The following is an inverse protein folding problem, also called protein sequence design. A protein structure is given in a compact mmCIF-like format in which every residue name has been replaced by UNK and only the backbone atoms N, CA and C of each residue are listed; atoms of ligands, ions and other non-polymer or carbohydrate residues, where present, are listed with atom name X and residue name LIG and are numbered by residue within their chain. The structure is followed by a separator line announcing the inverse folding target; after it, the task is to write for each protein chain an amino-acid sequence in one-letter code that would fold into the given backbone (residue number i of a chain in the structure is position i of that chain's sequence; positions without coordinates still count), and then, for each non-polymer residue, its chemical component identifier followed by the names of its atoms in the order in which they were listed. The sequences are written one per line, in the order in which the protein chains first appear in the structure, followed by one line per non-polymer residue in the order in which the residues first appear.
data_IF_074167245576
#
_entry.id   IF_074167245576
#
_cell.length_a   1.000
_cell.length_b   1.000
_cell.length_c   1.000
_cell.angle_alpha   90.00
_cell.angle_beta   90.00
_cell.angle_gamma   90.00
#
_symmetry.space_group_name_H-M   'P 1'
#
loop_
_entity.id
_entity.type
_entity.pdbx_description
1 polymer ?
#
# COMPACT_ATOMS: atom_id res chain seq x y z
N UNK A 1 -3.37 3.43 -23.37
CA UNK A 1 -2.71 2.76 -21.92
C UNK A 1 -2.89 4.03 -21.14
N UNK A 2 -3.92 4.82 -21.01
CA UNK A 2 -4.70 5.35 -20.00
C UNK A 2 -6.05 4.58 -19.71
N UNK A 3 -6.77 4.10 -20.43
CA UNK A 3 -7.96 3.14 -19.98
C UNK A 3 -7.39 2.31 -19.39
N UNK A 4 -6.12 0.99 -19.57
CA UNK A 4 -5.52 -0.15 -19.19
C UNK A 4 -5.49 0.29 -17.35
N UNK A 5 -4.94 1.02 -17.01
CA UNK A 5 -4.34 1.73 -15.70
C UNK A 5 -5.82 1.88 -14.89
N UNK A 6 -6.74 2.79 -15.85
CA UNK A 6 -8.05 3.12 -15.25
C UNK A 6 -8.69 1.92 -14.96
N UNK A 7 -9.29 0.57 -15.70
CA UNK A 7 -8.85 -0.49 -15.85
C UNK A 7 -8.75 -1.27 -14.27
N UNK A 8 -7.19 -1.48 -14.29
CA UNK A 8 -6.65 -2.16 -13.37
C UNK A 8 -7.15 -0.88 -11.86
N UNK A 9 -7.36 -0.43 -12.09
CA UNK A 9 -7.80 0.85 -10.70
C UNK A 9 -9.06 0.52 -10.24
N UNK A 10 -10.17 -0.10 -11.27
CA UNK A 10 -11.52 -1.05 -10.75
C UNK A 10 -11.46 -2.39 -10.53
N UNK A 11 -10.03 -3.56 -10.80
CA UNK A 11 -9.76 -4.58 -10.78
C UNK A 11 -10.30 -4.83 -9.25
N UNK A 12 -10.69 -6.00 -8.75
CA UNK A 12 -10.56 -6.73 -7.71
C UNK A 12 -9.85 -7.75 -7.95
N UNK A 13 -9.57 -8.86 -6.57
CA UNK A 13 -8.33 -9.48 -6.71
C UNK A 13 -8.88 -10.98 -7.28
N UNK A 14 -9.97 -10.68 -7.91
CA UNK A 14 -10.62 -12.33 -8.87
C UNK A 14 -11.01 -13.16 -7.10
N UNK A 15 -10.62 -14.28 -7.92
CA UNK A 15 -10.47 -15.77 -6.94
C UNK A 15 -9.09 -16.03 -5.72
N UNK A 16 -8.35 -14.81 -5.97
CA UNK A 16 -7.15 -14.95 -4.94
C UNK A 16 -7.87 -15.09 -3.22
N UNK A 17 -6.77 -16.16 -3.42
CA UNK A 17 -7.09 -16.15 -1.38
C UNK A 17 -5.65 -15.86 -0.55
N UNK A 18 -5.94 -14.90 0.51
CA UNK A 18 -5.35 -15.04 1.44
C UNK A 18 -4.57 -16.17 1.96
N UNK A 19 -3.07 -16.35 2.61
CA UNK A 19 -2.56 -16.49 3.18
C UNK A 19 -2.97 -16.95 4.73
N UNK A 20 -2.75 -18.21 5.26
CA UNK A 20 -3.42 -18.17 6.69
C UNK A 20 -2.80 -17.02 7.94
N UNK A 21 -1.02 -16.75 7.45
CA UNK A 21 -0.82 -16.11 8.72
C UNK A 21 -1.64 -14.73 8.31
N UNK A 22 -2.33 -14.04 7.16
CA UNK A 22 -2.37 -12.73 7.24
C UNK A 22 -4.16 -12.69 7.64
N UNK A 23 -4.77 -13.56 7.56
CA UNK A 23 -5.95 -14.06 8.10
C UNK A 23 -5.69 -13.82 10.03
N UNK A 24 -4.67 -14.43 10.77
CA UNK A 24 -4.58 -14.57 12.24
C UNK A 24 -3.71 -13.10 12.37
N UNK A 25 -3.40 -12.31 11.15
CA UNK A 25 -2.88 -11.31 11.63
C UNK A 25 -4.64 -9.74 11.52
N UNK A 26 -4.94 -10.42 10.40
CA UNK A 26 -6.41 -9.44 10.38
C UNK A 26 -7.07 -9.59 11.56
N UNK A 27 -7.21 -11.15 12.16
CA UNK A 27 -8.48 -10.99 13.34
C UNK A 27 -8.01 -10.53 14.80
N UNK A 28 -7.09 -10.38 14.97
CA UNK A 28 -6.24 -9.70 16.36
C UNK A 28 -5.98 -7.85 15.69
N UNK A 29 -6.06 -7.54 14.87
CA UNK A 29 -6.59 -5.77 14.41
C UNK A 29 -7.65 -5.31 14.97
N UNK A 30 -7.88 -4.70 15.67
CA UNK A 30 -9.03 -4.03 16.48
C UNK A 30 -9.62 -3.17 15.42
N UNK A 31 -8.95 -2.40 14.71
CA UNK A 31 -9.29 -1.16 13.63
C UNK A 31 -8.70 -1.48 12.28
N UNK A 32 -9.19 -1.37 11.43
CA UNK A 32 -9.17 -1.87 10.04
C UNK A 32 -9.52 -0.79 9.09
N UNK A 33 -8.58 -0.37 8.54
CA UNK A 33 -8.49 0.84 7.69
C UNK A 33 -7.80 0.22 5.97
N UNK A 34 -8.99 0.77 5.15
CA UNK A 34 -8.27 0.58 4.02
C UNK A 34 -7.96 1.52 2.62
N UNK A 35 -7.35 1.34 1.66
CA UNK A 35 -6.61 2.25 0.21
C UNK A 35 -8.53 1.93 -0.12
N UNK A 36 -9.12 3.07 -0.44
CA UNK A 36 -9.98 3.19 -1.33
C UNK A 36 -10.26 2.63 -2.91
N UNK A 37 -9.22 1.98 -3.31
CA UNK A 37 -9.23 0.70 -4.91
C UNK A 37 -9.64 -0.50 -4.06
N UNK A 38 -10.43 -0.83 -5.07
CA UNK A 38 -11.45 -2.26 -5.25
C UNK A 38 -10.53 -2.95 -4.71
N UNK A 39 -9.52 -3.63 -5.30
CA UNK A 39 -8.78 -4.76 -5.01
C UNK A 39 -8.11 -4.55 -3.52
N UNK A 40 -7.69 -3.57 -2.78
CA UNK A 40 -7.84 -3.37 -1.69
C UNK A 40 -8.73 -3.67 -0.66
N UNK A 41 -10.29 -3.14 -0.94
CA UNK A 41 -11.18 -3.82 -0.50
C UNK A 41 -11.65 -5.13 -0.13
N UNK A 42 -11.39 -5.85 -1.28
CA UNK A 42 -11.55 -6.87 -2.19
C UNK A 42 -11.01 -7.87 -1.28
N UNK A 43 -9.57 -7.48 -0.64
CA UNK A 43 -8.54 -8.19 -0.07
C UNK A 43 -8.93 -8.07 1.17
N UNK A 44 -9.50 -7.35 1.93
CA UNK A 44 -10.33 -7.43 3.38
C UNK A 44 -11.41 -8.11 4.11
N UNK A 45 -12.44 -8.77 2.56
CA UNK A 45 -13.16 -8.93 1.98
C UNK A 45 -13.11 -10.64 2.84
N UNK A 46 -11.80 -11.41 1.49
CA UNK A 46 -11.36 -12.18 1.48
C UNK A 46 -10.64 -12.87 2.70
N UNK A 47 -10.15 -11.88 3.71
CA UNK A 47 -9.91 -11.92 4.75
C UNK A 47 -11.25 -12.21 6.39
N UNK A 48 -12.38 -12.27 5.78
CA UNK A 48 -13.69 -11.84 6.53
C UNK A 48 -13.66 -10.16 7.28
N UNK A 49 -12.83 -9.44 6.98
CA UNK A 49 -12.87 -7.62 7.71
C UNK A 49 -13.37 -6.81 6.91
N UNK A 50 -14.32 -5.68 7.11
CA UNK A 50 -14.44 -4.93 6.24
C UNK A 50 -14.16 -3.85 7.40
N UNK A 51 -13.81 -2.78 6.50
CA UNK A 51 -12.83 -1.56 6.63
C UNK A 51 -14.03 -0.51 7.44
N UNK A 52 -13.41 -0.18 8.61
CA UNK A 52 -14.38 1.20 9.23
C UNK A 52 -14.14 2.54 8.55
N UNK A 53 -13.07 2.85 7.74
CA UNK A 53 -12.53 3.53 6.72
C UNK A 53 -12.10 2.87 5.73
N UNK A 54 -12.58 3.77 4.55
CA UNK A 54 -11.40 3.66 3.59
C UNK A 54 -10.80 5.13 3.03
N UNK A 55 -10.08 5.37 2.69
CA UNK A 55 -9.56 6.67 1.92
C UNK A 55 -8.19 6.84 0.94
N UNK A 56 -8.48 7.16 0.29
CA UNK A 56 -7.58 8.17 -0.83
C UNK A 56 -5.90 8.11 -0.34
N UNK A 57 -5.59 8.84 0.77
CA UNK A 57 -4.65 8.30 1.43
C UNK A 57 -3.71 7.58 1.17
N UNK A 58 -4.51 6.02 1.30
CA UNK A 58 -3.63 5.08 1.28
C UNK A 58 -3.24 4.23 -0.18
N UNK A 59 -3.86 4.99 -1.20
CA UNK A 59 -4.10 4.60 -2.41
C UNK A 59 -2.50 4.42 -2.77
N UNK A 60 -2.38 3.54 -3.83
CA UNK A 60 -1.04 3.06 -4.52
C UNK A 60 -0.21 4.45 -5.37
N UNK A 61 1.04 4.51 -5.10
CA UNK A 61 2.07 5.34 -5.04
C UNK A 61 1.84 5.18 -7.44
N UNK A 62 1.24 6.28 -8.08
CA UNK A 62 0.70 5.60 -9.65
C UNK A 62 2.04 5.83 -10.19
N UNK A 63 2.58 4.74 -11.14
CA UNK A 63 3.39 4.39 -12.03
C UNK A 63 3.20 4.97 -13.44
N UNK A 64 4.42 6.23 -13.90
CA UNK A 64 4.74 6.80 -14.73
C UNK A 64 4.81 5.58 -16.03
N UNK A 65 3.58 5.73 -16.80
CA UNK A 65 2.95 4.79 -17.74
C UNK A 65 4.03 5.74 -19.40
N UNK A 66 5.02 5.43 -19.92
CA UNK A 66 5.88 5.70 -21.04
C UNK A 66 5.53 4.73 -22.72
N UNK A 67 5.54 5.87 -23.40
CA UNK A 67 4.72 5.02 -24.41
C UNK A 67 6.34 4.66 -25.16
N UNK A 68 6.67 3.79 -25.39
CA UNK A 68 8.57 3.10 -25.08
C UNK A 68 8.42 2.41 -27.21
N UNK A 69 7.24 2.78 -28.05
CA UNK A 69 7.70 2.29 -29.38
C UNK A 69 7.48 1.11 -30.07
N UNK A 70 8.23 0.74 -30.47
CA UNK A 70 8.15 -0.92 -30.42
C UNK A 70 9.17 -1.93 -29.58
N UNK A 71 9.48 -1.47 -28.66
CA UNK A 71 10.26 -2.30 -27.75
C UNK A 71 9.15 -2.95 -26.51
N UNK A 72 9.70 -4.55 -27.20
CA UNK A 72 8.68 -5.67 -26.27
C UNK A 72 9.82 -6.06 -25.29
N UNK A 73 9.30 -5.76 -23.98
CA UNK A 73 9.70 -6.34 -23.03
C UNK A 73 8.14 -7.28 -22.03
N UNK A 74 9.01 -7.72 -21.29
CA UNK A 74 7.84 -8.30 -20.63
C UNK A 74 6.94 -7.29 -19.89
N UNK A 75 5.81 -7.36 -18.82
CA UNK A 75 4.96 -6.53 -18.10
C UNK A 75 5.65 -5.96 -16.74
N UNK A 76 6.35 -6.76 -16.08
CA UNK A 76 7.26 -7.35 -15.27
C UNK A 76 8.28 -6.03 -15.24
N UNK A 77 9.07 -6.43 -16.25
CA UNK A 77 10.48 -5.48 -16.59
C UNK A 77 9.97 -3.99 -16.94
N UNK A 78 8.95 -3.87 -18.14
CA UNK A 78 8.22 -2.46 -17.56
C UNK A 78 7.81 -1.84 -16.66
N UNK A 79 7.15 -2.55 -15.76
CA UNK A 79 6.55 -2.10 -14.38
C UNK A 79 8.00 -2.02 -13.39
N UNK A 80 9.22 -2.68 -13.76
CA UNK A 80 10.34 -2.28 -13.03
C UNK A 80 11.22 -1.34 -13.07
N UNK A 81 11.18 -0.89 -14.82
CA UNK A 81 11.82 0.41 -15.49
C UNK A 81 11.10 1.62 -15.03
N UNK A 82 9.54 1.27 -15.53
CA UNK A 82 8.95 3.01 -14.98
C UNK A 82 9.03 3.08 -13.48
N UNK A 83 8.93 2.08 -12.52
CA UNK A 83 9.04 2.62 -11.13
C UNK A 83 10.49 2.96 -11.12
N UNK A 84 11.88 2.50 -11.23
CA UNK A 84 13.05 3.14 -11.47
C UNK A 84 13.24 4.81 -12.00
N UNK A 85 12.56 4.72 -13.04
CA UNK A 85 12.61 6.16 -13.37
C UNK A 85 11.66 7.20 -12.28
N UNK A 86 10.93 6.52 -11.91
CA UNK A 86 10.01 7.27 -10.80
C UNK A 86 10.63 7.49 -10.07
N UNK A 87 11.52 6.84 -9.39
CA UNK A 87 12.02 6.51 -8.07
C UNK A 87 13.75 7.93 -8.04
N UNK A 88 14.04 7.60 -9.63
CA UNK A 88 14.62 9.00 -9.95
C UNK A 88 14.30 10.61 -10.32
N UNK A 89 13.04 10.90 -9.78
CA UNK A 89 12.13 11.80 -10.08
C UNK A 89 10.95 12.39 -11.27
N UNK A 90 11.66 11.14 -12.40
CA UNK A 90 10.67 11.17 -13.68
C UNK A 90 9.34 10.65 -13.42
N UNK A 91 8.13 11.92 -12.89
CA UNK A 91 7.11 11.56 -12.90
C UNK A 91 5.68 11.21 -14.00
N UNK A 92 6.20 11.83 -14.97
CA UNK A 92 5.33 12.02 -16.14
C UNK A 92 4.05 12.77 -15.26
N UNK A 93 2.74 12.17 -15.83
CA UNK A 93 1.45 12.66 -15.10
C UNK A 93 1.02 12.25 -13.56
N UNK A 94 1.91 11.15 -12.83
CA UNK A 94 1.43 10.64 -11.68
C UNK A 94 2.36 11.85 -10.75
N UNK A 95 1.69 11.49 -9.87
CA UNK A 95 2.44 11.79 -8.59
C UNK A 95 3.91 11.92 -8.51
N UNK A 96 4.58 12.89 -8.27
CA UNK A 96 6.00 12.80 -8.05
C UNK A 96 6.38 11.99 -6.78
N UNK A 97 7.34 11.63 -6.91
CA UNK A 97 8.07 11.13 -4.99
C UNK A 97 8.18 11.83 -4.27
N UNK A 98 8.41 13.25 -4.72
CA UNK A 98 8.69 13.76 -3.21
C UNK A 98 6.99 14.20 -2.67
N UNK A 99 6.05 13.99 -3.36
CA UNK A 99 4.52 14.17 -3.55
C UNK A 99 4.05 12.59 -2.52
N UNK A 100 4.40 11.90 -3.05
CA UNK A 100 4.09 10.61 -2.46
C UNK A 100 4.38 10.51 -1.28
N UNK A 101 5.98 10.67 -1.01
CA UNK A 101 6.65 10.84 0.52
C UNK A 101 5.85 11.27 1.33
N UNK A 102 5.42 12.60 1.35
CA UNK A 102 4.51 13.58 1.65
C UNK A 102 3.53 13.05 2.21
N UNK A 103 2.57 12.45 1.40
CA UNK A 103 1.61 11.88 1.31
C UNK A 103 1.81 10.74 2.46
N UNK A 104 2.78 9.88 1.97
CA UNK A 104 2.81 8.67 2.94
C UNK A 104 3.57 9.05 4.76
N UNK A 105 3.75 10.51 4.58
CA UNK A 105 4.38 11.03 5.75
C UNK A 105 2.48 11.28 6.88
N UNK A 106 2.04 11.81 5.97
CA UNK A 106 0.31 11.79 6.56
C UNK A 106 -0.29 10.84 7.10
N UNK A 107 -0.30 9.64 5.79
CA UNK A 107 -1.11 8.37 5.85
C UNK A 107 -0.40 7.79 7.43
N UNK A 108 0.98 7.69 7.88
CA UNK A 108 1.64 7.45 9.47
C UNK A 108 1.36 8.42 10.08
N UNK A 109 0.75 9.23 9.70
CA UNK A 109 0.36 10.17 11.36
C UNK A 109 -0.87 9.97 11.46
N UNK A 110 -1.94 10.11 10.09
CA UNK A 110 -3.36 9.72 10.55
C UNK A 110 -3.09 7.93 11.09
N UNK A 111 -2.42 6.93 11.15
CA UNK A 111 -2.70 5.83 11.71
C UNK A 111 -1.67 5.55 13.27
N UNK A 112 -0.74 6.59 13.35
CA UNK A 112 -0.47 6.63 14.86
C UNK A 112 -2.04 7.41 15.57
N UNK A 113 -2.42 8.25 15.24
CA UNK A 113 -3.31 9.10 15.68
C UNK A 113 -4.54 7.78 16.12
N UNK A 114 -4.53 6.76 14.80
CA UNK A 114 -5.63 6.22 14.88
C UNK A 114 -5.17 4.77 16.10
N UNK A 115 -4.21 4.73 16.28
CA UNK A 115 -3.47 3.68 17.61
C UNK A 115 -3.15 4.84 18.93
N UNK A 116 -3.88 5.37 19.61
CA UNK A 116 -3.53 6.35 20.49
C UNK A 116 -3.87 5.60 21.94
N UNK A 117 -3.75 4.04 22.10
CA UNK A 117 -3.60 2.93 22.91
C UNK A 117 -2.69 2.06 23.13
N UNK A 118 -1.84 2.43 24.24
CA UNK A 118 -0.11 1.05 24.04
C UNK A 118 -1.09 -0.15 23.48
N UNK A 119 -2.35 -0.52 23.59
CA UNK A 119 -3.01 -1.65 23.64
C UNK A 119 -4.13 -2.17 21.91
N UNK A 120 -3.76 -1.11 21.24
CA UNK A 120 -4.61 -0.78 20.02
C UNK A 120 -3.68 -1.51 18.90
N UNK A 121 -4.52 -2.08 18.18
CA UNK A 121 -3.92 -2.36 16.92
C UNK A 121 -4.46 -2.12 15.93
N UNK A 122 -4.11 -1.22 15.03
CA UNK A 122 -4.28 -1.23 13.85
C UNK A 122 -3.94 -1.59 12.31
N UNK A 123 -4.98 -2.60 11.51
CA UNK A 123 -4.46 -2.84 10.25
C UNK A 123 -5.03 -2.10 9.07
N UNK A 124 -3.63 -1.42 8.59
CA UNK A 124 -3.72 -0.80 6.99
C UNK A 124 -3.78 -2.00 6.22
N UNK A 125 -5.01 -2.11 5.09
CA UNK A 125 -4.80 -2.72 3.97
C UNK A 125 -4.54 -1.77 2.93
N UNK A 126 -3.41 -1.67 2.08
CA UNK A 126 -2.85 -0.78 0.91
C UNK A 126 -2.00 -1.71 0.19
N UNK A 127 -1.04 -0.76 -0.07
CA UNK A 127 -0.52 -1.59 -1.43
C UNK A 127 1.38 -1.28 -1.28
N UNK A 128 2.22 -2.01 -2.11
CA UNK A 128 3.36 -2.41 -2.50
C UNK A 128 4.08 -1.19 -1.67
N UNK A 129 3.65 -0.01 -2.66
CA UNK A 129 4.89 1.03 -2.98
C UNK A 129 4.63 1.86 -1.71
N UNK A 130 3.65 2.17 -1.51
CA UNK A 130 2.95 3.72 -0.45
C UNK A 130 3.33 2.52 0.35
N UNK A 131 2.61 1.36 1.16
CA UNK A 131 3.18 1.07 2.64
C UNK A 131 4.59 0.66 2.62
N UNK A 132 5.59 0.93 1.49
CA UNK A 132 6.66 1.21 1.99
C UNK A 132 7.33 2.51 2.04
N UNK A 133 6.33 3.22 1.73
CA UNK A 133 6.38 4.76 1.79
C UNK A 133 6.06 5.15 3.64
N UNK A 134 5.22 4.59 3.69
CA UNK A 134 4.48 4.73 4.95
C UNK A 134 5.19 4.15 6.15
N UNK A 135 5.93 2.83 5.97
CA UNK A 135 6.63 2.16 7.17
C UNK A 135 8.01 2.88 7.04
N UNK A 136 8.58 3.72 6.06
CA UNK A 136 9.66 4.50 6.22
C UNK A 136 9.13 6.31 6.78
N UNK A 137 8.55 6.15 6.85
CA UNK A 137 7.44 7.45 7.72
C UNK A 137 7.18 7.14 9.27
N UNK A 138 6.88 5.95 9.52
CA UNK A 138 6.66 5.46 10.93
C UNK A 138 8.13 5.27 11.39
N UNK A 139 9.16 4.67 10.68
CA UNK A 139 10.31 4.60 11.67
C UNK A 139 10.94 5.87 11.47
N UNK A 140 10.71 6.99 11.11
CA UNK A 140 11.38 8.02 10.60
C UNK A 140 10.81 9.17 12.02
N UNK A 141 10.19 8.56 12.70
CA UNK A 141 8.56 8.87 13.57
C UNK A 141 8.73 8.18 15.06
N UNK A 142 9.88 7.17 14.87
CA UNK A 142 10.01 6.66 15.94
C UNK A 142 9.45 5.10 16.22
N UNK A 143 8.89 5.06 15.18
CA UNK A 143 8.60 3.83 15.45
C UNK A 143 8.96 2.51 15.64
N UNK A 144 8.91 1.23 16.31
CA UNK A 144 9.76 0.07 16.13
C UNK A 144 9.41 -1.06 15.31
N UNK A 145 10.02 -1.21 13.86
CA UNK A 145 9.29 -2.70 13.62
C UNK A 145 9.98 -3.88 14.27
N UNK A 146 8.63 -4.52 14.16
CA UNK A 146 8.96 -5.85 15.10
C UNK A 146 8.60 -6.94 14.27
N UNK A 147 7.92 -6.63 12.80
CA UNK A 147 7.97 -8.20 11.98
C UNK A 147 7.90 -7.27 10.58
N UNK A 148 8.90 -7.42 9.62
CA UNK A 148 9.28 -7.50 8.59
C UNK A 148 8.41 -7.82 7.58
N UNK A 149 8.05 -6.93 6.47
CA UNK A 149 7.19 -7.72 5.33
C UNK A 149 7.87 -8.50 4.42
N UNK A 150 7.09 -9.95 4.25
CA UNK A 150 7.82 -10.67 3.19
C UNK A 150 7.39 -10.23 1.64
N UNK A 151 7.55 -10.80 0.77
CA UNK A 151 7.33 -10.16 -0.28
C UNK A 151 6.46 -10.34 -1.48
N UNK A 152 5.38 -11.64 -0.96
CA UNK A 152 4.10 -11.92 -1.40
C UNK A 152 2.93 -10.72 -1.21
N UNK A 153 1.84 -10.94 -1.84
CA UNK A 153 0.38 -10.74 -1.84
C UNK A 153 -0.03 -10.46 -0.29
N UNK A 154 -0.88 -9.99 0.21
CA UNK A 154 -1.15 -9.96 1.94
C UNK A 154 0.31 -10.08 2.80
N UNK A 155 1.45 -10.10 2.57
CA UNK A 155 2.44 -9.79 3.44
C UNK A 155 2.15 -8.40 4.31
N UNK A 156 2.37 -8.65 5.62
CA UNK A 156 2.52 -7.75 6.45
C UNK A 156 3.46 -7.06 7.19
N UNK A 157 3.55 -6.21 7.41
CA UNK A 157 5.27 -5.51 8.49
C UNK A 157 3.74 -4.91 9.88
N UNK A 158 4.58 -5.17 11.13
CA UNK A 158 4.48 -4.74 12.27
C UNK A 158 5.57 -3.50 12.51
N UNK A 159 4.54 -2.37 13.29
CA UNK A 159 5.30 -1.54 13.76
C UNK A 159 4.49 -0.95 15.07
N UNK A 160 5.23 -0.77 15.99
CA UNK A 160 4.63 -0.23 17.55
C UNK A 160 5.41 0.96 17.45
N UNK A 161 4.19 1.96 17.90
CA UNK A 161 4.76 3.37 17.84
C UNK A 161 5.82 3.91 19.49
N UNK A 162 6.34 4.33 19.43
CA UNK A 162 7.34 4.98 20.66
C UNK A 162 6.21 4.85 21.71
N UNK A 163 7.39 4.25 23.18
CA UNK A 163 6.30 4.48 24.20
C UNK A 163 6.12 5.79 24.80
#
# INVERSE_FOLDING_TARGET
MSGWVAEYDRANIGRDVPPPASRQLAERADWVISSDLPRAVSSLRALDREPVRTDALYREAGLPVYHAGSLRLTPVAWTAIFRGLWLCGISGEVEPLREAKRRAALAAESLMHLSPKPQGTVLLMGHGMMNRLIARALLQRGCRETHRPGKGYWSAGIYQSPA
#
